data_IF_420339068751
#
_entry.id   IF_420339068751
#
_cell.length_a   1.000
_cell.length_b   1.000
_cell.length_c   1.000
_cell.angle_alpha   90.00
_cell.angle_beta   90.00
_cell.angle_gamma   90.00
#
_symmetry.space_group_name_H-M   'P 1'
#
loop_
_entity.id
_entity.type
_entity.pdbx_description
1 polymer ?
#
# COMPACT_ATOMS: atom_id res chain seq x y z
N UNK A 1 -23.42 -4.08 26.27
CA UNK A 1 -22.38 -3.55 25.86
C UNK A 1 -22.35 -3.08 24.96
N UNK A 2 -23.03 -1.35 25.02
CA UNK A 2 -23.04 -0.35 23.89
C UNK A 2 -21.89 -0.48 22.95
N UNK A 3 -22.38 -0.90 21.68
CA UNK A 3 -21.78 -0.38 20.34
C UNK A 3 -21.27 1.00 20.25
N UNK A 4 -19.30 1.45 20.60
CA UNK A 4 -19.18 2.63 20.22
C UNK A 4 -20.21 3.51 19.36
N UNK A 5 -21.02 4.45 19.56
CA UNK A 5 -21.58 5.02 18.98
C UNK A 5 -20.97 5.40 17.26
N UNK A 6 -21.46 5.62 16.19
CA UNK A 6 -20.82 5.99 15.02
C UNK A 6 -20.63 7.55 15.12
N UNK A 7 -19.18 8.03 14.89
CA UNK A 7 -19.35 9.78 15.34
C UNK A 7 -19.05 9.58 13.38
N UNK A 8 -19.84 10.66 13.01
CA UNK A 8 -20.24 11.47 11.57
C UNK A 8 -19.34 12.60 11.76
N UNK A 9 -18.73 12.83 10.38
CA UNK A 9 -17.57 13.91 9.59
C UNK A 9 -18.13 14.83 10.20
N UNK A 10 -19.72 15.33 10.11
CA UNK A 10 -20.74 16.04 10.35
C UNK A 10 -19.93 17.41 11.89
N UNK A 11 -19.92 16.53 12.76
CA UNK A 11 -19.43 16.41 14.07
C UNK A 11 -17.57 17.44 14.28
N UNK A 12 -17.15 17.28 13.04
CA UNK A 12 -15.99 18.08 12.88
C UNK A 12 -16.40 19.60 12.40
N UNK A 13 -15.56 20.44 12.61
CA UNK A 13 -15.65 22.09 11.82
C UNK A 13 -14.99 22.22 10.65
N UNK A 14 -15.21 21.02 9.53
CA UNK A 14 -15.33 20.83 8.19
C UNK A 14 -16.34 21.91 7.53
N UNK A 15 -15.88 22.70 6.68
CA UNK A 15 -16.62 23.26 5.84
C UNK A 15 -17.55 22.22 4.82
N UNK A 16 -19.22 23.20 4.39
CA UNK A 16 -20.11 22.30 3.32
C UNK A 16 -19.46 21.55 2.26
N UNK A 17 -18.37 22.38 2.19
CA UNK A 17 -17.97 21.96 0.84
C UNK A 17 -16.92 20.83 0.98
N UNK A 18 -15.74 20.76 1.95
CA UNK A 18 -15.87 19.46 2.10
C UNK A 18 -16.17 18.14 2.89
N UNK A 19 -17.47 18.59 3.80
CA UNK A 19 -18.08 17.45 3.94
C UNK A 19 -18.89 16.79 2.70
N UNK A 20 -19.38 17.49 2.06
CA UNK A 20 -20.42 17.21 0.54
C UNK A 20 -19.33 16.29 -0.13
N UNK A 21 -18.06 16.82 -0.20
CA UNK A 21 -17.13 15.82 -0.94
C UNK A 21 -16.63 14.51 -0.11
N UNK A 22 -16.93 14.61 1.05
CA UNK A 22 -16.27 13.10 1.72
C UNK A 22 -18.13 12.30 1.53
N UNK A 23 -18.91 12.38 1.99
CA UNK A 23 -19.99 12.01 1.27
C UNK A 23 -19.72 11.34 0.17
N UNK A 24 -19.84 12.21 -0.94
CA UNK A 24 -19.31 11.39 -2.53
C UNK A 24 -18.09 10.52 -2.62
N UNK A 25 -17.34 10.52 -1.81
CA UNK A 25 -16.13 9.30 -1.43
C UNK A 25 -16.68 8.23 -0.88
N UNK A 26 -17.89 8.35 0.05
CA UNK A 26 -18.33 7.09 0.93
C UNK A 26 -17.82 6.93 1.84
N UNK A 27 -17.44 8.41 2.93
CA UNK A 27 -16.84 8.61 3.79
C UNK A 27 -17.58 9.44 4.90
N UNK A 28 -18.80 8.06 5.63
CA UNK A 28 -20.27 8.21 6.59
C UNK A 28 -19.40 8.79 7.63
N UNK A 29 -18.83 7.69 8.33
CA UNK A 29 -18.33 7.62 9.82
C UNK A 29 -17.23 7.73 9.92
N UNK A 30 -16.50 8.52 10.92
CA UNK A 30 -15.29 8.10 11.51
C UNK A 30 -14.95 7.06 11.86
N UNK A 31 -13.67 6.30 11.16
CA UNK A 31 -12.94 5.65 11.84
C UNK A 31 -12.47 6.08 13.70
N UNK A 32 -12.16 4.74 14.58
CA UNK A 32 -11.98 5.69 15.78
C UNK A 32 -10.73 6.17 15.63
N UNK A 33 -9.32 5.72 14.88
CA UNK A 33 -8.18 7.04 14.53
C UNK A 33 -8.69 8.64 14.55
N UNK A 34 -9.26 8.60 13.08
CA UNK A 34 -10.03 9.70 12.81
C UNK A 34 -11.04 10.64 14.07
N UNK A 35 -11.73 9.49 14.90
CA UNK A 35 -12.86 10.54 15.96
C UNK A 35 -11.59 11.10 17.02
N UNK A 36 -10.66 10.10 17.09
CA UNK A 36 -9.65 10.23 18.12
C UNK A 36 -8.65 11.58 17.63
N UNK A 37 -8.21 11.73 16.55
CA UNK A 37 -7.40 12.39 15.94
C UNK A 37 -7.61 13.84 15.35
N UNK A 38 -8.52 13.74 14.74
CA UNK A 38 -9.17 14.86 14.07
C UNK A 38 -9.58 16.07 14.85
N UNK A 39 -10.32 16.18 16.08
CA UNK A 39 -10.67 17.06 16.78
C UNK A 39 -9.23 17.90 16.86
N UNK A 40 -8.03 17.38 17.58
CA UNK A 40 -6.39 17.50 17.89
C UNK A 40 -5.86 18.27 16.80
N UNK A 41 -5.96 17.51 15.71
CA UNK A 41 -5.35 17.80 14.13
C UNK A 41 -6.39 19.15 13.75
N UNK A 42 -7.08 19.32 14.04
CA UNK A 42 -7.41 20.24 13.23
C UNK A 42 -7.59 21.74 14.47
N UNK A 43 -7.21 21.59 15.56
CA UNK A 43 -7.16 22.81 16.44
C UNK A 43 -5.77 23.24 16.14
N UNK A 44 -5.04 22.14 15.69
CA UNK A 44 -3.35 22.99 15.03
C UNK A 44 -2.43 22.50 16.46
N UNK A 45 -2.86 21.59 17.31
CA UNK A 45 -1.81 20.63 17.67
C UNK A 45 -0.94 19.40 17.54
N UNK A 46 -0.05 19.45 18.00
CA UNK A 46 1.18 18.34 17.39
C UNK A 46 0.55 16.94 18.04
N UNK A 47 0.54 16.40 17.20
CA UNK A 47 -0.40 14.90 17.25
C UNK A 47 0.93 13.52 17.23
N UNK A 48 0.84 12.71 18.30
CA UNK A 48 1.40 11.25 17.78
C UNK A 48 0.11 10.14 18.14
N UNK A 49 0.00 9.92 16.51
CA UNK A 49 -1.19 8.47 16.74
C UNK A 49 -0.40 7.04 16.03
N UNK A 50 -1.03 6.49 17.42
CA UNK A 50 -0.48 5.12 17.18
C UNK A 50 -1.83 4.20 16.72
N UNK A 51 -1.19 3.75 15.46
CA UNK A 51 -2.73 3.15 14.77
C UNK A 51 -1.61 2.41 13.65
N UNK A 52 -2.62 1.27 13.40
CA UNK A 52 -2.10 0.26 12.05
C UNK A 52 -2.17 0.67 11.11
N UNK A 53 -1.84 0.62 9.89
CA UNK A 53 -2.16 0.67 8.26
C UNK A 53 -3.16 0.00 7.94
N UNK A 54 -4.40 1.15 7.38
CA UNK A 54 -5.42 0.57 7.06
C UNK A 54 -6.58 0.89 7.90
N UNK A 55 -6.17 1.94 9.22
CA UNK A 55 -7.21 2.42 10.07
C UNK A 55 -7.61 3.62 9.64
N UNK A 56 -7.07 4.28 8.86
CA UNK A 56 -7.94 5.65 8.41
C UNK A 56 -6.85 6.81 8.20
N UNK A 57 -5.33 6.50 8.08
CA UNK A 57 -4.77 7.92 9.13
C UNK A 57 -4.51 8.78 8.42
N UNK A 58 -4.39 8.46 6.74
CA UNK A 58 -4.63 8.96 5.53
C UNK A 58 -5.56 10.10 5.59
N UNK A 59 -6.55 9.51 5.77
CA UNK A 59 -8.24 10.91 5.60
C UNK A 59 -7.56 11.87 6.61
N UNK A 60 -7.14 10.83 7.97
CA UNK A 60 -7.21 12.32 9.19
C UNK A 60 -6.25 13.07 8.99
N UNK A 61 -4.98 12.80 8.71
CA UNK A 61 -4.18 14.13 8.69
C UNK A 61 -3.95 14.27 7.25
N UNK A 62 -4.85 14.24 6.16
CA UNK A 62 -5.01 15.02 4.95
C UNK A 62 -6.62 15.86 5.19
N UNK A 63 -7.23 15.55 6.06
CA UNK A 63 -8.10 17.15 6.26
C UNK A 63 -7.59 17.85 7.21
N UNK A 64 -6.97 17.83 8.59
CA UNK A 64 -6.00 18.64 9.07
C UNK A 64 -5.28 19.28 8.39
N UNK A 65 -4.97 18.49 7.16
CA UNK A 65 -3.54 19.65 6.43
C UNK A 65 -4.82 20.75 5.40
N UNK A 66 -5.30 20.10 4.78
CA UNK A 66 -6.36 21.10 4.10
C UNK A 66 -7.07 21.81 5.12
N UNK A 67 -7.76 21.88 6.21
CA UNK A 67 -8.15 22.78 6.76
C UNK A 67 -7.13 24.02 6.66
N UNK A 68 -5.66 24.21 6.81
CA UNK A 68 -5.13 25.25 6.93
C UNK A 68 -4.69 25.48 5.49
N UNK A 69 -4.89 24.94 4.71
CA UNK A 69 -4.05 25.28 3.57
C UNK A 69 -5.05 26.58 2.62
N UNK A 70 -3.79 27.80 2.52
CA UNK A 70 -4.66 28.98 1.09
C UNK A 70 -4.09 28.71 -0.53
N UNK A 71 -5.71 27.88 -1.08
CA UNK A 71 -5.28 27.69 -2.02
C UNK A 71 -4.94 28.92 -3.21
N UNK A 72 -4.51 29.84 -3.04
CA UNK A 72 -4.09 30.88 -3.59
C UNK A 72 -2.64 31.13 -3.53
N UNK A 73 -2.15 30.84 -2.50
CA UNK A 73 -0.72 30.84 -2.63
C UNK A 73 -0.07 29.42 -2.92
N UNK A 74 0.67 29.33 -3.97
CA UNK A 74 1.42 28.29 -4.88
C UNK A 74 2.77 28.03 -4.02
N UNK A 75 3.22 28.61 -2.86
CA UNK A 75 4.36 27.91 -2.03
C UNK A 75 3.80 26.46 -1.48
N UNK A 76 4.53 25.88 -1.09
CA UNK A 76 4.57 24.80 -0.15
C UNK A 76 4.00 24.66 1.15
N UNK A 77 2.50 24.51 1.21
CA UNK A 77 2.06 24.98 3.00
C UNK A 77 2.48 23.67 3.56
N UNK A 78 2.03 22.45 2.81
CA UNK A 78 2.29 20.75 3.51
C UNK A 78 3.17 20.01 3.10
N UNK A 79 3.98 19.47 3.73
CA UNK A 79 4.91 18.03 3.43
C UNK A 79 4.21 16.83 4.43
N UNK A 80 4.58 15.66 3.46
CA UNK A 80 4.14 14.18 3.50
C UNK A 80 5.10 13.53 3.87
N UNK A 81 5.95 12.64 4.40
CA UNK A 81 7.02 11.80 4.34
C UNK A 81 6.67 10.64 4.52
N UNK A 82 6.86 9.74 3.44
CA UNK A 82 6.40 8.52 3.67
C UNK A 82 7.90 7.22 3.45
N UNK A 83 7.98 6.21 3.88
CA UNK A 83 8.67 5.25 4.00
C UNK A 83 9.31 5.11 2.40
N UNK A 84 7.96 5.31 1.82
CA UNK A 84 8.47 4.30 0.29
C UNK A 84 7.37 5.05 -0.69
N UNK A 85 8.32 5.01 -1.76
CA UNK A 85 7.18 5.79 -3.03
C UNK A 85 6.01 5.34 -3.31
N UNK A 86 5.17 3.91 -3.25
CA UNK A 86 4.23 3.36 -3.57
C UNK A 86 3.54 3.93 -2.80
N UNK A 87 3.68 4.21 -0.88
CA UNK A 87 2.77 4.80 -0.01
C UNK A 87 2.97 6.28 -0.07
N UNK A 88 3.69 6.84 -0.57
CA UNK A 88 3.77 8.15 -1.15
C UNK A 88 3.00 8.30 -2.28
N UNK A 89 2.66 7.67 -3.47
CA UNK A 89 2.20 7.93 -4.41
C UNK A 89 0.19 7.44 -3.94
N UNK A 90 0.43 6.50 -3.20
CA UNK A 90 -1.39 6.04 -2.37
C UNK A 90 -2.09 7.62 -1.80
N UNK A 91 -0.85 7.88 -0.77
CA UNK A 91 -1.02 9.22 -0.22
C UNK A 91 -1.28 9.87 -1.04
N UNK A 92 -0.79 10.76 -2.10
CA UNK A 92 -0.72 11.82 -3.00
C UNK A 92 -1.97 11.58 -3.62
N UNK A 93 -2.63 10.46 -4.11
CA UNK A 93 -3.80 9.94 -4.48
C UNK A 93 -5.08 10.24 -3.70
N UNK A 94 -4.56 10.18 -2.27
CA UNK A 94 -5.72 10.55 -1.26
C UNK A 94 -6.45 11.50 -0.74
N UNK A 95 -5.10 12.14 -0.93
CA UNK A 95 -4.75 13.71 -0.69
C UNK A 95 -5.70 14.52 -1.67
N UNK A 96 -5.93 13.88 -2.99
CA UNK A 96 -6.09 14.31 -4.35
C UNK A 96 -7.42 14.51 -4.39
N UNK A 97 -7.76 13.33 -3.64
CA UNK A 97 -9.21 12.59 -3.89
C UNK A 97 -10.05 13.96 -2.50
N UNK A 98 -9.41 13.86 -1.49
CA UNK A 98 -10.26 14.53 -0.57
C UNK A 98 -9.85 16.23 -0.77
N UNK A 99 -9.38 16.46 -0.86
CA UNK A 99 -8.87 17.98 -2.25
C UNK A 99 -10.22 18.50 -2.69
N UNK A 100 -10.64 17.74 -3.25
CA UNK A 100 -11.79 18.23 -4.41
C UNK A 100 -12.80 19.18 -4.15
N UNK A 101 -12.91 19.16 -2.87
CA UNK A 101 -13.41 20.41 -1.97
C UNK A 101 -13.39 21.43 -2.62
N UNK A 102 -11.61 22.23 -2.35
CA UNK A 102 -11.31 22.96 -2.73
C UNK A 102 -10.34 23.15 -4.20
N UNK A 103 -11.07 24.74 -4.98
CA UNK A 103 -10.42 24.34 -6.71
C UNK A 103 -8.76 24.49 -6.41
N UNK A 104 -8.12 24.18 -7.54
CA UNK A 104 -6.45 24.51 -7.75
C UNK A 104 -6.26 24.05 -7.22
N UNK A 105 -6.04 23.08 -5.90
CA UNK A 105 -4.73 22.36 -4.61
C UNK A 105 -3.89 21.38 -5.87
N UNK A 106 -2.88 21.85 -5.79
CA UNK A 106 -1.66 21.46 -6.55
C UNK A 106 -1.47 20.35 -5.63
N UNK A 107 -0.88 19.06 -5.78
CA UNK A 107 -0.03 17.85 -4.75
C UNK A 107 0.65 17.12 -5.69
N UNK A 108 2.10 17.17 -5.34
CA UNK A 108 3.39 17.23 -6.09
C UNK A 108 3.62 15.04 -5.44
N UNK A 109 4.06 14.67 -6.17
CA UNK A 109 4.74 13.52 -5.46
C UNK A 109 6.27 13.62 -5.69
N UNK A 110 7.31 14.00 -4.49
CA UNK A 110 8.68 13.64 -4.45
C UNK A 110 9.31 12.73 -4.08
N UNK A 111 9.36 11.82 -4.85
CA UNK A 111 10.14 10.14 -5.09
C UNK A 111 11.25 9.71 -5.81
N UNK A 112 12.37 8.61 -5.35
CA UNK A 112 13.51 8.68 -6.08
C UNK A 112 12.92 7.52 -7.23
N UNK A 113 13.90 7.11 -8.42
CA UNK A 113 13.59 6.44 -9.21
C UNK A 113 12.90 7.05 -10.24
N UNK A 114 12.32 8.18 -10.30
CA UNK A 114 11.89 8.95 -11.91
C UNK A 114 13.13 10.36 -11.69
N UNK A 115 13.17 10.67 -12.81
CA UNK A 115 14.32 11.52 -13.39
C UNK A 115 13.69 12.91 -12.47
N UNK A 116 15.17 13.53 -11.72
CA UNK A 116 14.72 14.73 -10.70
C UNK A 116 14.57 16.22 -11.93
N UNK A 117 14.47 16.48 -13.05
CA UNK A 117 14.25 17.55 -13.80
C UNK A 117 12.86 17.33 -13.98
N UNK A 118 11.90 16.33 -14.31
CA UNK A 118 10.46 16.93 -14.01
C UNK A 118 9.95 17.91 -13.15
N UNK A 119 10.36 16.73 -11.59
CA UNK A 119 9.96 17.18 -10.53
C UNK A 119 10.34 18.41 -9.95
N UNK A 120 11.97 19.27 -10.28
CA UNK A 120 12.02 20.57 -10.09
C UNK A 120 11.16 21.32 -11.17
N UNK A 121 10.73 20.96 -12.23
CA UNK A 121 9.63 22.05 -13.14
C UNK A 121 8.50 22.13 -12.39
N UNK A 122 7.79 20.71 -11.96
CA UNK A 122 7.33 21.31 -11.45
C UNK A 122 7.01 21.61 -10.38
N UNK A 123 7.68 22.11 -9.75
CA UNK A 123 8.09 23.12 -8.23
C UNK A 123 8.22 24.16 -8.47
N UNK A 124 8.76 24.75 -9.68
CA UNK A 124 9.09 26.29 -10.37
C UNK A 124 7.74 26.70 -10.34
N UNK A 125 6.83 25.77 -11.03
CA UNK A 125 5.40 26.20 -11.31
C UNK A 125 4.49 26.31 -10.18
N UNK A 126 4.93 25.70 -8.56
CA UNK A 126 4.70 26.03 -7.28
C UNK A 126 3.72 24.90 -7.29
N UNK A 127 3.20 24.59 -5.90
CA UNK A 127 2.73 23.38 -5.07
C UNK A 127 2.03 23.69 -3.83
N UNK A 128 1.18 23.09 -3.38
CA UNK A 128 0.39 23.53 -2.39
C UNK A 128 0.93 22.53 -1.18
N UNK A 129 1.08 20.62 -1.56
CA UNK A 129 1.42 19.96 -0.88
C UNK A 129 2.65 19.16 -1.55
N UNK A 130 3.23 18.74 -1.01
CA UNK A 130 4.37 17.87 -1.26
C UNK A 130 4.27 16.43 -0.86
N UNK A 131 4.16 15.19 -1.03
CA UNK A 131 4.78 14.19 -0.76
C UNK A 131 5.44 13.14 -1.36
N UNK A 132 6.31 12.59 -0.42
CA UNK A 132 7.80 12.29 -0.84
C UNK A 132 8.59 11.15 -0.01
N UNK A 133 8.97 10.51 0.01
CA UNK A 133 10.71 9.80 0.25
C UNK A 133 11.31 10.65 0.80
N UNK A 134 12.04 10.80 2.38
CA UNK A 134 12.67 11.56 2.36
C UNK A 134 14.10 11.59 2.07
N UNK A 135 14.72 10.75 0.99
CA UNK A 135 15.59 11.09 0.44
C UNK A 135 15.95 12.21 -0.78
N UNK A 136 14.74 11.78 -1.61
CA UNK A 136 14.52 13.18 -2.48
C UNK A 136 13.98 14.18 -2.07
N UNK A 137 13.32 14.18 -0.87
CA UNK A 137 12.84 15.26 -0.41
C UNK A 137 14.25 15.93 -0.18
N UNK A 138 15.21 15.52 0.64
CA UNK A 138 16.68 16.06 0.78
C UNK A 138 17.53 16.39 -0.24
N UNK A 139 17.27 15.67 -2.05
CA UNK A 139 17.75 16.36 -2.65
C UNK A 139 17.31 17.36 -3.26
N UNK A 140 15.46 17.22 -3.24
CA UNK A 140 15.21 18.97 -3.62
C UNK A 140 15.79 19.86 -2.88
N UNK A 141 16.06 20.27 -1.91
CA UNK A 141 16.25 21.24 -0.60
C UNK A 141 17.63 21.36 -0.49
N UNK A 142 18.74 20.44 -0.81
CA UNK A 142 20.20 20.39 -1.45
C UNK A 142 20.32 21.50 -2.41
N UNK A 143 19.51 21.24 -3.56
CA UNK A 143 19.52 21.64 -4.70
C UNK A 143 18.83 22.99 -4.85
N UNK A 144 17.77 23.77 -4.05
CA UNK A 144 17.37 24.85 -3.64
C UNK A 144 16.02 24.66 -4.54
N UNK A 145 15.47 23.56 -4.98
CA UNK A 145 14.41 23.69 -6.03
C UNK A 145 13.31 23.69 -5.14
N UNK A 146 13.42 23.37 -3.92
CA UNK A 146 11.74 23.03 -2.64
C UNK A 146 12.36 23.97 -1.62
N UNK A 147 11.61 25.01 -1.78
CA UNK A 147 11.51 25.99 -0.71
C UNK A 147 10.25 25.58 0.62
N UNK A 148 10.61 25.60 2.02
CA UNK A 148 9.31 25.50 2.83
C UNK A 148 9.41 26.93 4.13
N UNK A 149 9.72 27.87 3.67
CA UNK A 149 9.19 28.83 4.11
C UNK A 149 7.93 29.16 4.65
N UNK A 150 6.96 28.98 3.47
CA UNK A 150 5.40 28.77 4.01
C UNK A 150 5.07 27.54 4.22
N UNK A 151 5.75 26.43 4.78
CA UNK A 151 5.11 25.09 5.39
C UNK A 151 4.72 25.28 6.94
N UNK A 152 3.35 24.63 6.93
CA UNK A 152 2.80 25.19 8.14
C UNK A 152 2.14 24.26 8.95
N UNK A 153 2.39 22.73 8.38
CA UNK A 153 1.98 20.85 8.32
C UNK A 153 2.93 20.38 7.65
N UNK A 154 3.52 19.40 8.49
CA UNK A 154 4.59 18.03 8.36
C UNK A 154 3.79 17.40 9.22
N UNK A 155 4.08 16.39 8.34
CA UNK A 155 3.61 14.70 8.51
C UNK A 155 3.83 13.95 8.34
N UNK A 156 4.62 12.79 8.99
CA UNK A 156 5.15 11.43 9.36
C UNK A 156 4.18 11.06 9.00
N UNK A 157 4.08 9.65 8.11
CA UNK A 157 3.05 9.03 8.37
C UNK A 157 4.03 7.09 8.21
N UNK A 158 4.00 6.68 8.82
CA UNK A 158 4.71 5.20 9.33
C UNK A 158 6.06 5.47 9.63
N UNK A 159 6.26 6.14 10.72
CA UNK A 159 7.55 7.20 11.15
C UNK A 159 8.73 5.78 11.76
N UNK A 160 7.83 4.75 12.02
CA UNK A 160 8.67 3.72 12.25
C UNK A 160 9.75 2.79 11.21
N UNK A 161 8.52 3.00 10.45
CA UNK A 161 8.75 2.06 9.15
C UNK A 161 10.52 2.85 8.43
N UNK A 162 10.39 4.18 8.39
CA UNK A 162 10.99 5.05 8.05
C UNK A 162 12.57 5.55 8.92
N UNK A 163 12.00 5.00 10.62
CA UNK A 163 13.29 4.52 10.96
C UNK A 163 13.91 3.50 10.87
N UNK A 164 13.34 2.28 10.66
CA UNK A 164 13.63 1.15 10.74
C UNK A 164 14.72 0.78 8.83
N UNK A 165 14.22 1.97 7.88
CA UNK A 165 15.18 2.16 6.96
C UNK A 165 16.23 3.00 7.13
N UNK A 166 16.65 3.62 8.11
CA UNK A 166 17.74 3.99 8.72
C UNK A 166 17.57 5.35 8.02
N UNK A 167 16.37 6.16 7.67
CA UNK A 167 16.13 7.82 7.68
C UNK A 167 15.70 8.63 8.48
N UNK A 168 16.59 8.08 9.74
CA UNK A 168 16.16 8.66 10.86
C UNK A 168 17.03 10.68 10.60
N UNK A 169 18.42 10.94 9.99
CA UNK A 169 18.71 11.99 9.82
C UNK A 169 18.26 12.50 9.03
N UNK A 170 17.43 12.09 7.90
CA UNK A 170 17.48 12.62 6.50
C UNK A 170 16.03 13.43 7.18
N UNK A 171 15.04 12.68 8.19
CA UNK A 171 14.16 13.65 8.60
C UNK A 171 14.40 14.36 9.81
N UNK A 172 15.32 14.38 10.41
CA UNK A 172 15.66 15.11 11.59
C UNK A 172 16.44 16.48 10.65
N UNK A 173 16.93 15.97 9.57
CA UNK A 173 17.49 17.51 8.34
C UNK A 173 16.27 18.07 8.20
N UNK A 174 15.36 17.57 7.50
CA UNK A 174 14.03 17.92 6.93
C UNK A 174 13.23 18.98 8.11
N UNK A 175 12.98 18.01 8.86
CA UNK A 175 12.25 18.82 10.23
C UNK A 175 13.26 20.38 10.62
N UNK A 176 14.57 20.28 10.56
CA UNK A 176 15.40 21.87 10.93
C UNK A 176 15.07 22.55 9.97
N UNK A 177 14.64 22.11 8.42
CA UNK A 177 14.60 22.96 7.45
C UNK A 177 13.25 23.88 7.64
N UNK A 178 12.21 23.05 8.29
CA UNK A 178 10.96 24.00 8.35
C UNK A 178 10.61 24.62 9.52
N UNK A 179 9.84 25.78 9.40
CA UNK A 179 9.31 26.85 10.43
C UNK A 179 9.40 26.09 11.44
N UNK A 180 9.52 26.54 12.37
CA UNK A 180 9.40 26.04 13.65
C UNK A 180 7.58 26.06 14.77
N UNK A 181 7.60 27.33 13.66
CA UNK A 181 5.84 27.43 14.06
C UNK A 181 4.96 26.26 13.55
N UNK A 182 5.35 25.68 12.36
CA UNK A 182 4.74 24.09 12.17
C UNK A 182 3.58 23.51 13.13
N UNK A 183 2.67 22.62 12.31
CA UNK A 183 2.34 21.57 12.46
C UNK A 183 2.74 20.43 12.61
N UNK A 184 3.15 19.38 13.82
CA UNK A 184 3.52 17.98 13.20
C UNK A 184 2.64 17.27 13.80
N UNK A 185 2.15 16.18 12.84
CA UNK A 185 1.33 15.12 13.01
C UNK A 185 2.72 13.82 12.75
N UNK A 186 2.37 13.15 13.83
CA UNK A 186 3.18 11.79 13.31
C UNK A 186 2.07 10.41 13.32
N UNK A 187 2.45 9.63 12.49
CA UNK A 187 1.65 8.61 12.40
C UNK A 187 2.62 7.41 12.85
N UNK A 188 2.23 6.48 13.14
CA UNK A 188 2.87 5.31 13.55
C UNK A 188 2.36 3.95 14.07
N UNK A 189 2.46 2.88 13.47
CA UNK A 189 2.07 1.76 14.32
C UNK A 189 2.65 1.56 15.62
N UNK A 190 3.93 1.74 15.37
CA UNK A 190 4.67 1.03 16.85
C UNK A 190 5.55 2.52 17.44
N UNK A 191 6.13 2.06 19.14
CA UNK A 191 6.80 3.29 19.38
C UNK A 191 7.69 3.47 19.96
N UNK A 192 8.30 2.41 19.15
CA UNK A 192 9.55 2.41 19.69
C UNK A 192 10.89 3.96 19.88
N UNK A 193 11.85 3.74 20.52
CA UNK A 193 12.34 4.58 21.21
C UNK A 193 12.99 5.48 20.05
N UNK A 194 13.19 5.43 18.85
CA UNK A 194 13.68 6.43 17.89
C UNK A 194 12.69 7.16 17.44
N UNK A 195 11.35 6.93 17.72
CA UNK A 195 10.33 7.30 17.80
C UNK A 195 10.10 8.56 18.75
N UNK A 196 10.68 7.62 19.99
CA UNK A 196 10.36 8.72 21.47
C UNK A 196 11.07 9.76 21.08
N UNK A 197 12.81 9.49 20.82
CA UNK A 197 13.61 10.55 20.24
C UNK A 197 13.33 11.57 19.44
N UNK A 198 12.62 11.17 18.24
CA UNK A 198 11.93 12.13 17.29
C UNK A 198 11.07 12.86 17.33
N UNK A 199 9.79 12.64 18.35
CA UNK A 199 8.74 13.41 18.85
C UNK A 199 9.68 13.94 19.96
N UNK A 200 10.64 13.67 20.69
CA UNK A 200 11.07 15.18 21.33
C UNK A 200 11.36 15.91 21.06
N UNK A 201 12.72 15.91 19.96
CA UNK A 201 13.01 17.27 19.13
C UNK A 201 12.66 18.14 18.31
N UNK A 202 11.00 17.40 17.62
CA UNK A 202 10.65 17.69 16.59
C UNK A 202 9.19 17.57 16.44
N UNK A 203 8.38 17.80 17.78
CA UNK A 203 7.03 18.10 18.35
C UNK A 203 7.07 18.91 19.21
N UNK A 204 6.09 19.86 18.99
CA UNK A 204 5.83 20.64 20.35
C UNK A 204 4.54 20.24 21.23
N UNK A 205 4.91 19.85 22.40
CA UNK A 205 3.33 19.75 23.43
C UNK A 205 2.85 18.91 22.63
N UNK A 206 2.95 17.32 22.27
CA UNK A 206 2.08 16.36 21.24
C UNK A 206 1.00 16.11 21.99
N UNK A 207 -0.07 15.79 21.20
CA UNK A 207 -1.09 14.81 22.21
C UNK A 207 -0.93 13.44 21.82
N UNK A 208 -1.03 12.78 22.68
CA UNK A 208 -0.83 11.29 21.99
C UNK A 208 -2.21 10.96 21.81
N UNK A 209 -2.12 10.17 21.09
CA UNK A 209 -3.91 9.31 20.60
C UNK A 209 -3.44 7.71 20.29
N UNK A 210 -3.25 6.54 21.35
CA UNK A 210 -2.75 5.79 21.28
C UNK A 210 -4.53 4.63 21.47
N UNK A 211 -4.66 3.94 20.31
CA UNK A 211 -5.80 2.89 20.19
C UNK A 211 -5.44 1.95 20.72
N UNK A 212 -5.98 1.61 21.79
CA UNK A 212 -5.85 -0.43 22.54
C UNK A 212 -6.44 -1.06 21.20
N UNK A 213 -5.35 -1.53 20.80
CA UNK A 213 -6.38 -3.07 19.66
C UNK A 213 -6.73 -3.94 20.71
N UNK A 214 -8.01 -3.60 20.11
CA UNK A 214 -8.66 -5.39 20.74
C UNK A 214 -8.10 -5.82 19.58
N UNK A 215 -7.20 -7.07 19.46
CA UNK A 215 -7.10 -7.72 18.56
C UNK A 215 -8.26 -8.69 18.59
N UNK A 216 -8.51 -7.73 17.26
CA UNK A 216 -9.58 -9.10 16.59
C UNK A 216 -9.24 -9.77 15.60
N UNK A 217 -8.17 -10.78 16.50
CA UNK A 217 -7.43 -12.16 15.78
C UNK A 217 -8.53 -13.52 15.85
N UNK A 218 -9.87 -13.07 15.91
CA UNK A 218 -11.16 -14.29 15.69
C UNK A 218 -11.38 -14.22 13.81
N UNK A 219 -10.79 -13.40 13.02
CA UNK A 219 -10.67 -13.37 11.83
C UNK A 219 -9.66 -13.92 11.06
N UNK A 220 -8.42 -13.65 11.73
CA UNK A 220 -6.67 -14.64 11.06
C UNK A 220 -6.77 -16.18 11.56
N UNK A 221 -7.30 -17.18 11.07
CA UNK A 221 -6.85 -18.34 11.11
C UNK A 221 -5.60 -18.69 10.71
N UNK A 222 -4.88 -18.74 11.96
CA UNK A 222 -3.25 -19.00 11.97
C UNK A 222 -2.78 -20.36 12.12
N UNK A 223 -2.25 -21.05 11.26
CA UNK A 223 -1.75 -22.78 11.29
C UNK A 223 -0.21 -22.64 10.98
N UNK A 224 0.68 -23.56 12.20
CA UNK A 224 2.04 -23.73 11.91
C UNK A 224 1.98 -25.14 11.03
N UNK A 225 3.06 -25.49 10.27
CA UNK A 225 3.42 -26.85 9.76
C UNK A 225 5.09 -26.69 9.99
N UNK A 226 5.93 -27.60 10.41
CA UNK A 226 6.95 -28.52 10.51
C UNK A 226 7.25 -28.38 9.35
N UNK A 227 8.36 -28.17 8.82
CA UNK A 227 9.27 -28.54 7.39
C UNK A 227 10.30 -28.86 7.98
N UNK A 228 10.99 -29.96 7.13
CA UNK A 228 12.52 -29.69 6.56
C UNK A 228 13.06 -28.49 5.78
N UNK A 229 14.02 -28.29 5.44
CA UNK A 229 14.42 -27.09 4.99
C UNK A 229 14.86 -27.49 3.27
N UNK A 230 14.40 -29.31 2.74
CA UNK A 230 14.57 -29.50 1.60
C UNK A 230 12.85 -29.69 1.33
N UNK A 231 11.76 -29.63 2.44
CA UNK A 231 10.43 -30.06 2.01
C UNK A 231 10.04 -28.43 1.63
N UNK A 232 10.71 -27.43 2.72
CA UNK A 232 9.88 -25.67 2.62
C UNK A 232 9.40 -25.16 1.33
N UNK A 233 10.38 -25.17 0.41
CA UNK A 233 9.59 -24.67 -0.80
C UNK A 233 8.21 -24.89 -1.48
N UNK A 234 8.66 -26.88 -1.66
CA UNK A 234 7.31 -27.34 -2.07
C UNK A 234 5.89 -27.74 -1.26
N UNK A 235 6.32 -27.30 0.10
CA UNK A 235 5.44 -27.32 0.85
C UNK A 235 4.80 -25.81 0.86
N UNK A 236 4.60 -25.32 0.21
CA UNK A 236 4.26 -23.87 -0.05
C UNK A 236 3.06 -24.06 -1.24
N UNK A 237 3.56 -24.85 -2.25
CA UNK A 237 2.73 -25.68 -3.74
C UNK A 237 1.53 -26.46 -2.53
N UNK A 238 1.95 -27.22 -1.62
CA UNK A 238 1.00 -28.10 -0.94
C UNK A 238 -0.33 -27.02 -0.57
N UNK A 239 0.47 -26.33 0.39
CA UNK A 239 -0.96 -25.13 1.22
C UNK A 239 -1.48 -23.98 -0.49
N UNK A 240 -1.18 -23.89 -1.29
CA UNK A 240 -1.70 -23.17 -2.21
C UNK A 240 -2.94 -24.23 -3.25
N UNK A 241 -2.22 -25.81 -2.93
CA UNK A 241 -3.25 -26.85 -3.49
C UNK A 241 -4.25 -26.49 -2.57
N UNK A 242 -4.54 -26.81 -1.36
CA UNK A 242 -4.81 -27.10 -0.19
C UNK A 242 -6.32 -25.99 -0.03
N UNK A 243 -5.65 -24.71 0.53
CA UNK A 243 -6.64 -23.63 0.42
C UNK A 243 -7.34 -23.07 -0.31
N UNK A 244 -6.66 -22.89 -1.86
CA UNK A 244 -7.09 -22.53 -3.08
C UNK A 244 -6.67 -20.85 -2.83
N UNK A 245 -6.31 -20.26 -2.17
CA UNK A 245 -6.61 -18.92 -2.32
C UNK A 245 -6.18 -17.74 -3.38
N UNK A 246 -7.82 -17.20 -3.61
CA UNK A 246 -7.13 -16.58 -4.76
C UNK A 246 -5.97 -15.18 -4.85
N UNK A 247 -5.44 -15.03 -3.66
CA UNK A 247 -4.30 -14.07 -3.29
C UNK A 247 -3.96 -14.27 -2.08
N UNK A 248 -2.68 -14.45 -2.16
CA UNK A 248 -1.14 -14.74 -1.87
C UNK A 248 -0.46 -14.07 -1.68
N UNK A 249 0.41 -13.46 -0.14
CA UNK A 249 1.69 -13.57 -0.04
C UNK A 249 2.36 -14.15 0.37
N UNK A 250 3.24 -14.71 -0.25
CA UNK A 250 4.61 -15.74 0.75
C UNK A 250 5.93 -14.38 0.95
N UNK A 251 6.16 -14.75 2.47
CA UNK A 251 7.11 -14.03 3.04
C UNK A 251 8.65 -14.87 2.83
N UNK A 252 9.32 -14.24 2.66
CA UNK A 252 10.76 -15.27 2.21
C UNK A 252 11.70 -14.29 3.15
N UNK A 253 12.76 -14.44 3.76
CA UNK A 253 13.91 -13.81 4.44
C UNK A 253 14.83 -13.32 3.49
N UNK A 254 15.07 -14.10 2.63
CA UNK A 254 16.13 -13.88 1.38
C UNK A 254 15.38 -13.39 -0.16
N UNK A 255 16.32 -12.50 -0.89
CA UNK A 255 16.11 -12.36 -1.85
C UNK A 255 16.40 -13.34 -2.80
N UNK A 256 17.24 -15.03 -2.27
CA UNK A 256 17.31 -15.97 -2.83
C UNK A 256 16.39 -16.72 -2.72
N UNK A 257 16.01 -17.00 -1.50
CA UNK A 257 14.91 -17.61 -1.53
C UNK A 257 13.50 -17.27 -2.31
N UNK A 258 13.40 -16.10 -2.44
CA UNK A 258 12.30 -15.79 -3.12
C UNK A 258 12.55 -16.03 -4.92
N UNK A 259 13.29 -16.17 -5.57
CA UNK A 259 13.82 -17.02 -6.40
C UNK A 259 13.99 -17.93 -6.99
N UNK A 260 14.24 -18.92 -5.72
CA UNK A 260 13.82 -20.38 -5.53
C UNK A 260 12.47 -20.74 -5.71
N UNK A 261 11.85 -20.05 -4.89
CA UNK A 261 10.30 -20.53 -4.41
C UNK A 261 9.76 -20.17 -6.06
N UNK A 262 10.01 -18.96 -6.28
CA UNK A 262 9.59 -18.67 -7.96
C UNK A 262 9.34 -19.86 -8.90
N UNK A 263 10.72 -20.40 -9.41
CA UNK A 263 11.16 -21.05 -9.62
C UNK A 263 10.05 -22.63 -9.26
N UNK A 264 10.33 -22.95 -8.14
CA UNK A 264 9.76 -24.21 -7.90
C UNK A 264 7.36 -24.07 -7.68
N UNK A 265 7.70 -22.77 -7.58
CA UNK A 265 6.04 -22.61 -8.05
C UNK A 265 5.35 -22.60 -9.82
N UNK A 266 6.26 -21.64 -10.19
CA UNK A 266 6.59 -21.84 -11.92
C UNK A 266 6.58 -23.36 -12.52
N UNK A 267 7.06 -24.25 -11.67
CA UNK A 267 7.13 -25.59 -12.12
C UNK A 267 6.00 -26.72 -12.10
N UNK A 268 5.89 -25.86 -11.05
CA UNK A 268 4.19 -26.82 -10.28
C UNK A 268 2.97 -26.28 -11.18
N UNK A 269 3.02 -25.13 -12.00
CA UNK A 269 1.75 -24.48 -13.17
C UNK A 269 1.08 -23.23 -12.27
N UNK A 270 2.09 -22.60 -11.06
CA UNK A 270 1.15 -21.50 -10.25
C UNK A 270 1.66 -20.19 -10.62
N UNK A 271 0.39 -19.68 -11.36
CA UNK A 271 1.07 -18.53 -11.56
C UNK A 271 1.70 -17.07 -10.48
N UNK A 272 3.09 -17.09 -10.43
CA UNK A 272 3.37 -16.36 -9.25
C UNK A 272 4.70 -15.36 -9.39
N UNK A 273 4.37 -14.16 -8.92
CA UNK A 273 5.48 -13.70 -9.60
C UNK A 273 6.46 -13.19 -8.07
N UNK A 274 7.78 -12.43 -8.44
CA UNK A 274 8.64 -11.92 -7.05
C UNK A 274 8.65 -10.56 -7.24
N UNK A 275 8.28 -10.11 -5.54
CA UNK A 275 8.52 -8.40 -5.43
C UNK A 275 10.18 -8.76 -4.75
N UNK A 276 11.34 -8.09 -4.75
CA UNK A 276 12.24 -8.00 -4.15
C UNK A 276 13.24 -6.66 -4.90
N UNK A 277 14.34 -6.15 -3.73
CA UNK A 277 15.13 -4.62 -4.11
C UNK A 277 16.06 -4.56 -4.97
N UNK A 278 15.55 -6.17 -5.41
CA UNK A 278 16.34 -6.01 -6.78
C UNK A 278 15.87 -5.65 -8.29
N UNK A 279 14.31 -5.57 -7.96
CA UNK A 279 13.58 -5.61 -9.09
C UNK A 279 13.88 -3.18 -9.79
N UNK A 280 13.78 -2.81 -10.38
CA UNK A 280 13.64 -2.23 -11.29
C UNK A 280 12.43 -1.57 -10.86
N UNK A 281 12.36 -0.14 -10.80
CA UNK A 281 10.78 0.43 -10.53
C UNK A 281 10.25 0.49 -11.67
N UNK A 282 10.05 -0.09 -12.97
CA UNK A 282 9.62 -0.41 -13.77
C UNK A 282 8.54 -1.78 -13.37
N UNK A 283 9.97 -2.50 -13.15
CA UNK A 283 9.06 -3.83 -13.11
C UNK A 283 8.58 -4.19 -11.91
N UNK A 284 8.96 -3.70 -10.85
CA UNK A 284 8.15 -3.67 -9.70
C UNK A 284 7.07 -2.71 -9.81
N UNK A 285 6.53 -1.97 -10.39
CA UNK A 285 5.16 -1.07 -11.01
C UNK A 285 4.43 -2.66 -11.27
N UNK A 286 4.84 -3.17 -12.62
CA UNK A 286 4.19 -3.99 -12.96
C UNK A 286 4.21 -5.41 -12.67
N UNK A 287 4.83 -5.90 -11.39
CA UNK A 287 4.58 -6.52 -10.54
C UNK A 287 3.14 -6.71 -9.88
N UNK A 288 3.31 -4.80 -9.62
CA UNK A 288 2.14 -5.09 -8.18
C UNK A 288 0.83 -4.33 -9.45
N UNK A 289 0.88 -3.94 -10.11
CA UNK A 289 -0.13 -4.12 -10.99
C UNK A 289 -1.19 -5.22 -11.09
N UNK A 290 -0.15 -5.88 -11.62
CA UNK A 290 -0.62 -7.67 -11.94
C UNK A 290 -1.25 -8.39 -11.25
N UNK A 291 -0.34 -8.05 -9.29
CA UNK A 291 -1.29 -8.48 -8.52
C UNK A 291 -2.31 -8.08 -7.87
N UNK A 292 -2.53 -6.39 -8.21
CA UNK A 292 -3.57 -5.64 -7.80
C UNK A 292 -4.83 -6.06 -8.95
N UNK A 293 -4.04 -5.99 -10.06
CA UNK A 293 -5.50 -7.22 -10.92
C UNK A 293 -5.66 -8.77 -10.86
N UNK A 294 -5.35 -9.10 -9.52
CA UNK A 294 -5.41 -10.58 -9.73
C UNK A 294 -5.33 -11.66 -11.02
N UNK A 295 -4.39 -11.11 -11.57
CA UNK A 295 -4.04 -11.55 -12.72
C UNK A 295 -2.63 -12.78 -12.14
N UNK A 296 -2.56 -12.25 -11.51
CA UNK A 296 -1.30 -13.74 -10.04
C UNK A 296 -1.81 -14.22 -9.22
N UNK A 297 -1.67 -15.22 -8.63
CA UNK A 297 -2.27 -15.87 -6.98
C UNK A 297 -1.14 -15.83 -6.08
N UNK A 298 -0.20 -15.76 -6.45
CA UNK A 298 1.18 -15.27 -5.64
C UNK A 298 2.09 -14.79 -5.54
N UNK A 299 2.27 -13.92 -4.60
CA UNK A 299 3.45 -12.55 -4.46
C UNK A 299 4.32 -13.15 -3.91
N UNK A 300 5.13 -13.66 -4.13
CA UNK A 300 6.55 -13.70 -3.69
C UNK A 300 7.30 -12.25 -3.12
N UNK A 301 7.84 -12.33 -1.55
CA UNK A 301 8.45 -11.20 -1.47
C UNK A 301 8.81 -11.45 -0.26
N UNK A 302 10.35 -10.39 -0.21
CA UNK A 302 10.86 -9.97 1.14
C UNK A 302 9.83 -8.40 1.89
N UNK A 303 10.25 -8.72 3.25
CA UNK A 303 9.87 -7.70 4.36
C UNK A 303 9.94 -6.38 3.34
N UNK A 304 11.06 -6.00 3.27
CA UNK A 304 11.85 -4.94 2.95
C UNK A 304 10.75 -4.53 1.30
N UNK A 305 10.75 -5.48 0.27
CA UNK A 305 10.01 -5.09 -0.65
C UNK A 305 8.44 -4.80 -0.22
N UNK A 306 8.21 -5.55 0.37
CA UNK A 306 6.46 -5.81 0.72
C UNK A 306 6.18 -4.71 1.60
N UNK A 307 7.31 -4.13 2.29
CA UNK A 307 6.87 -2.90 3.21
C UNK A 307 6.09 -1.62 2.53
N UNK A 308 5.63 -1.08 2.72
CA UNK A 308 4.71 0.49 2.52
C UNK A 308 3.74 0.11 1.32
N UNK A 309 3.60 -1.32 1.06
CA UNK A 309 2.77 -1.52 -0.31
C UNK A 309 0.93 -1.78 0.57
N UNK A 310 0.04 -1.69 0.15
CA UNK A 310 -1.08 -1.39 0.71
C UNK A 310 -1.63 -2.45 -0.42
N UNK A 311 -1.29 -3.73 0.04
CA UNK A 311 -1.47 -4.83 -0.21
C UNK A 311 -2.57 -5.62 1.26
N UNK A 312 -3.85 -4.89 0.92
CA UNK A 312 -4.81 -5.25 1.95
C UNK A 312 -6.00 -6.37 1.36
N UNK A 313 -6.93 -6.99 2.54
CA UNK A 313 -7.72 -7.85 1.71
C UNK A 313 -6.68 -9.32 0.98
N UNK A 314 -5.84 -9.82 1.34
CA UNK A 314 -5.48 -11.39 0.92
C UNK A 314 -6.28 -12.33 1.50
N UNK A 315 -6.39 -13.29 0.24
CA UNK A 315 -6.86 -14.26 1.28
C UNK A 315 -6.27 -15.22 1.77
N UNK A 316 -5.07 -14.99 1.68
CA UNK A 316 -3.60 -16.31 2.67
C UNK A 316 -2.39 -14.82 2.55
N UNK A 317 -1.83 -15.19 3.70
CA UNK A 317 -0.60 -15.00 4.00
C UNK A 317 0.30 -16.51 4.17
N UNK A 318 1.66 -17.07 4.25
CA UNK A 318 2.07 -17.61 4.14
C UNK A 318 3.52 -16.95 4.28
N UNK A 319 3.99 -16.88 5.29
CA UNK A 319 5.23 -17.05 5.86
C UNK A 319 5.76 -18.26 5.85
N UNK A 320 6.61 -18.02 4.25
CA UNK A 320 7.57 -19.43 4.26
C UNK A 320 9.09 -19.52 5.34
N UNK A 321 9.40 -18.51 5.37
CA UNK A 321 10.19 -18.27 6.79
C UNK A 321 9.95 -17.99 7.85
N UNK A 322 10.15 -18.29 8.99
CA UNK A 322 9.54 -17.30 10.21
C UNK A 322 10.76 -16.57 10.23
N UNK A 323 10.07 -15.18 10.68
CA UNK A 323 10.89 -13.91 11.04
C UNK A 323 11.45 -13.89 12.40
N UNK A 324 12.46 -13.64 12.35
CA UNK A 324 13.44 -13.63 13.76
C UNK A 324 12.49 -12.12 14.56
N UNK A 325 11.72 -11.18 14.06
CA UNK A 325 11.19 -10.52 14.70
C UNK A 325 9.97 -10.49 15.07
N UNK A 326 9.19 -10.85 16.37
CA UNK A 326 7.61 -11.11 16.12
C UNK A 326 6.84 -10.31 15.76
N UNK A 327 6.89 -8.96 16.03
CA UNK A 327 5.91 -7.70 15.70
C UNK A 327 6.34 -7.83 13.88
N UNK A 328 7.33 -8.14 13.02
CA UNK A 328 7.44 -8.46 11.59
C UNK A 328 6.46 -9.60 11.47
N UNK A 329 6.24 -10.77 11.96
CA UNK A 329 5.41 -11.41 11.74
C UNK A 329 3.80 -11.31 12.02
N UNK A 330 3.21 -9.88 13.63
CA UNK A 330 2.16 -9.98 13.04
C UNK A 330 1.75 -8.95 12.06
N UNK A 331 2.62 -7.87 11.73
CA UNK A 331 2.54 -7.25 10.21
C UNK A 331 2.30 -8.11 9.36
N UNK A 332 2.85 -9.32 8.79
CA UNK A 332 2.87 -10.33 7.98
C UNK A 332 1.47 -10.54 8.09
N UNK A 333 1.06 -11.37 9.00
CA UNK A 333 -0.24 -11.88 8.64
C UNK A 333 -1.16 -10.90 9.20
N UNK A 334 -1.06 -9.32 9.32
CA UNK A 334 -2.36 -8.41 8.72
C UNK A 334 -2.37 -7.89 7.91
N UNK A 335 -1.71 -9.04 6.56
CA UNK A 335 -2.29 -8.26 5.79
C UNK A 335 -3.66 -8.89 4.82
N UNK A 336 -4.06 -10.15 5.82
CA UNK A 336 -5.28 -10.67 5.53
C UNK A 336 -5.91 -10.67 6.52
N UNK A 337 -7.24 -11.56 6.66
CA UNK A 337 -8.54 -11.06 8.00
C UNK A 337 -9.14 -9.52 8.08
N UNK A 338 -9.03 -8.55 7.14
CA UNK A 338 -9.84 -7.48 7.37
C UNK A 338 -11.11 -7.48 6.37
N UNK A 339 -11.45 -6.26 7.21
CA UNK A 339 -13.17 -5.77 6.37
C UNK A 339 -14.10 -7.23 6.62
N UNK A 340 -14.42 -7.77 7.73
CA UNK A 340 -15.46 -9.15 7.85
C UNK A 340 -15.20 -10.07 7.29
N UNK A 341 -13.94 -10.29 6.14
CA UNK A 341 -13.48 -11.41 5.78
C UNK A 341 -12.66 -12.51 6.59
N UNK A 342 -12.60 -13.65 6.33
CA UNK A 342 -11.83 -14.38 6.89
C UNK A 342 -10.79 -14.77 6.39
N UNK A 343 -9.53 -15.07 6.61
CA UNK A 343 -8.07 -15.17 5.99
C UNK A 343 -7.19 -16.02 6.97
N UNK A 344 -6.46 -16.58 6.16
CA UNK A 344 -5.49 -17.66 6.50
C UNK A 344 -4.04 -16.72 6.66
N UNK A 345 -3.35 -16.99 7.79
CA UNK A 345 -1.76 -16.91 7.92
C UNK A 345 -1.28 -18.56 8.31
N UNK A 346 -0.70 -18.86 7.77
CA UNK A 346 0.10 -20.50 7.37
C UNK A 346 1.57 -20.12 7.28
N UNK A 347 2.58 -20.56 8.28
CA UNK A 347 3.76 -20.56 8.64
C UNK A 347 3.88 -21.86 8.81
N UNK A 348 5.47 -21.62 8.22
CA UNK A 348 6.56 -23.09 7.83
C UNK A 348 7.25 -22.78 8.70
N UNK A 349 7.71 -23.61 9.62
CA UNK A 349 9.15 -23.71 10.87
C UNK A 349 9.86 -25.18 10.18
N UNK A 350 10.98 -24.87 11.05
CA UNK A 350 11.99 -25.70 11.20
C UNK A 350 12.58 -25.78 12.58
N UNK A 351 12.83 -27.16 12.89
CA UNK A 351 13.42 -26.95 14.32
C UNK A 351 14.29 -26.26 14.29
N UNK A 352 14.98 -25.57 13.76
CA UNK A 352 15.97 -24.45 14.61
C UNK A 352 15.53 -23.11 14.16
N UNK A 353 14.14 -23.38 13.69
CA UNK A 353 13.19 -21.88 13.94
C UNK A 353 11.96 -21.67 15.29
N UNK A 354 12.65 -22.84 16.03
CA UNK A 354 11.39 -23.14 17.35
C UNK A 354 11.52 -22.04 18.14
N UNK A 355 12.14 -21.37 18.57
CA UNK A 355 13.19 -20.36 19.30
C UNK A 355 12.04 -19.35 18.88
N UNK A 356 11.87 -18.89 17.61
CA UNK A 356 11.50 -17.60 16.83
C UNK A 356 9.73 -17.76 16.66
N UNK A 357 9.56 -19.03 16.78
CA UNK A 357 8.18 -19.29 17.42
C UNK A 357 8.08 -19.13 18.69
N UNK A 358 8.54 -19.71 19.76
CA UNK A 358 8.50 -19.35 20.79
C UNK A 358 8.35 -17.50 20.96
N UNK A 359 8.73 -17.11 21.06
CA UNK A 359 9.23 -15.29 20.66
C UNK A 359 7.60 -14.87 20.29
N UNK A 360 7.00 -15.51 19.32
CA UNK A 360 5.96 -14.98 18.11
C UNK A 360 4.78 -15.71 19.24
N UNK A 361 4.89 -16.29 20.01
CA UNK A 361 3.74 -16.85 20.96
C UNK A 361 3.47 -16.19 22.47
N UNK A 362 5.21 -15.93 22.84
CA UNK A 362 5.01 -15.13 23.85
C UNK A 362 4.66 -13.21 23.73
N UNK A 363 4.59 -13.38 21.86
CA UNK A 363 4.05 -11.56 21.72
C UNK A 363 2.48 -11.91 21.46
N UNK A 364 2.33 -12.41 21.30
CA UNK A 364 0.92 -13.13 20.94
C UNK A 364 -0.20 -13.16 21.94
N UNK A 365 0.85 -13.44 23.19
CA UNK A 365 0.02 -14.09 24.48
C UNK A 365 -0.72 -15.45 24.47
N UNK A 366 -0.48 -16.47 22.99
CA UNK A 366 -1.39 -17.22 22.28
C UNK A 366 -0.37 -18.37 21.66
N UNK A 367 -0.29 -19.55 22.48
CA UNK A 367 0.17 -20.82 21.81
C UNK A 367 -0.13 -20.89 19.90
N UNK A 368 0.72 -21.43 19.61
CA UNK A 368 0.27 -21.68 17.75
C UNK A 368 -0.29 -22.85 17.59
N UNK A 369 -1.11 -22.94 16.60
CA UNK A 369 -1.65 -24.16 16.29
C UNK A 369 -0.85 -25.00 14.93
N UNK A 370 -0.13 -26.15 15.62
CA UNK A 370 0.23 -26.94 14.66
C UNK A 370 -0.20 -27.89 13.93
N UNK A 371 0.30 -28.16 12.53
CA UNK A 371 -0.84 -29.55 11.64
C UNK A 371 0.20 -30.30 11.15
N UNK A 372 0.21 -31.14 10.91
CA UNK A 372 0.84 -32.13 10.22
C UNK A 372 0.82 -31.37 8.38
N UNK A 373 2.14 -31.42 7.77
CA UNK A 373 1.52 -31.50 6.39
C UNK A 373 1.49 -32.67 5.76
N UNK A 374 1.02 -34.11 6.38
CA UNK A 374 0.47 -34.75 5.65
C UNK A 374 -0.98 -34.97 5.72
N UNK A 375 -1.65 -34.19 6.35
CA UNK A 375 -2.89 -34.04 6.17
C UNK A 375 -3.42 -32.88 4.94
N UNK A 376 -2.63 -32.39 4.36
CA UNK A 376 -2.54 -31.20 3.32
C UNK A 376 -3.31 -32.33 2.00
N UNK A 377 -4.22 -32.11 1.45
CA UNK A 377 -5.09 -32.87 0.58
C UNK A 377 -5.36 -31.59 -0.49
N UNK A 378 -5.04 -31.87 -2.37
CA UNK A 378 -5.38 -31.32 -2.75
C UNK A 378 -7.04 -30.97 -2.98
N UNK A 379 -7.44 -29.61 -2.79
CA UNK A 379 -8.71 -29.22 -3.22
C UNK A 379 -9.87 -29.26 -4.19
N UNK A 380 -8.30 -29.99 -5.40
CA UNK A 380 -9.42 -29.64 -6.51
C UNK A 380 -8.37 -30.47 -7.29
N UNK A 381 -8.36 -31.09 -8.97
CA UNK A 381 -7.85 -31.42 -9.45
C UNK A 381 -7.42 -30.46 -10.71
N UNK A 382 -7.36 -29.30 -10.89
CA UNK A 382 -7.34 -28.09 -11.89
C UNK A 382 -6.45 -27.56 -10.42
N UNK A 383 -5.39 -26.95 -11.95
CA UNK A 383 -4.58 -26.09 -11.65
C UNK A 383 -5.31 -24.74 -10.66
N UNK A 384 -4.21 -24.36 -10.12
CA UNK A 384 -5.10 -22.78 -9.37
C UNK A 384 -4.19 -21.50 -10.01
N UNK A 385 -5.69 -21.35 -11.25
CA UNK A 385 -5.24 -20.21 -11.91
C UNK A 385 -5.66 -18.57 -11.39
N UNK A 386 -5.03 -17.86 -11.66
CA UNK A 386 -5.60 -15.99 -11.43
C UNK A 386 -6.74 -16.00 -12.33
N UNK A 387 -7.89 -15.13 -11.59
CA UNK A 387 -9.32 -15.30 -12.84
C UNK A 387 -9.49 -14.28 -13.62
N UNK A 388 -8.30 -13.41 -13.39
CA UNK A 388 -7.93 -12.29 -14.41
C UNK A 388 -6.78 -12.20 -15.37
N UNK A 389 -6.33 -11.92 -16.42
CA UNK A 389 -5.07 -11.37 -16.92
C UNK A 389 -5.24 -10.09 -17.25
N UNK A 390 -4.07 -9.57 -17.19
CA UNK A 390 -3.74 -7.85 -17.16
C UNK A 390 -3.38 -7.49 -19.15
N UNK A 391 -3.93 -7.05 -19.51
CA UNK A 391 -3.75 -6.12 -20.58
C UNK A 391 -2.82 -5.13 -20.50
N UNK A 392 -1.17 -5.14 -21.19
CA UNK A 392 -0.91 -3.70 -21.58
C UNK A 392 -1.17 -3.67 -22.62
N UNK A 393 -1.77 -2.08 -22.55
CA UNK A 393 -2.20 -1.21 -23.83
C UNK A 393 -1.00 -0.28 -24.11
N UNK A 394 -0.20 0.17 -25.10
CA UNK A 394 1.33 0.62 -25.06
C UNK A 394 0.57 2.20 -25.31
N UNK A 395 -0.04 3.37 -24.46
CA UNK A 395 -0.51 4.46 -24.52
C UNK A 395 -0.90 4.78 -23.51
N UNK A 396 -0.77 5.68 -22.25
CA UNK A 396 -0.75 6.31 -21.69
C UNK A 396 -1.58 8.01 -21.16
N UNK A 397 -1.24 8.67 -20.51
CA UNK A 397 -1.84 9.38 -20.15
C UNK A 397 -1.37 10.86 -21.06
N UNK A 398 -0.15 10.61 -21.36
CA UNK A 398 0.70 11.18 -22.64
C UNK A 398 0.32 11.01 -23.31
N UNK A 399 -0.74 10.23 -24.21
CA UNK A 399 -1.33 9.71 -25.45
C UNK A 399 -3.03 9.99 -25.09
N UNK A 400 -2.98 10.91 -23.79
CA UNK A 400 -4.60 11.54 -23.38
C UNK A 400 -5.36 10.06 -23.20
N UNK A 401 -4.93 8.90 -23.21
CA UNK A 401 -5.83 7.73 -22.64
C UNK A 401 -6.36 7.88 -21.19
N UNK A 402 -7.42 7.58 -20.83
CA UNK A 402 -8.29 7.75 -19.98
C UNK A 402 -8.99 6.63 -19.17
N UNK A 403 -9.33 5.85 -18.05
CA UNK A 403 -9.83 4.23 -17.99
C UNK A 403 -11.39 4.38 -18.67
N UNK A 404 -12.20 5.91 -18.81
CA UNK A 404 -13.12 5.24 -19.69
C UNK A 404 -12.94 5.35 -21.19
N UNK A 405 -12.12 5.68 -21.58
CA UNK A 405 -11.92 5.81 -22.92
C UNK A 405 -11.41 3.80 -23.68
N UNK A 406 -10.66 3.19 -22.32
CA UNK A 406 -10.65 1.74 -22.43
C UNK A 406 -11.87 0.97 -22.03
N UNK A 407 -12.58 1.93 -21.47
CA UNK A 407 -13.71 0.81 -20.64
C UNK A 407 -14.56 0.70 -21.80
N UNK A 408 -14.77 2.00 -22.62
CA UNK A 408 -15.94 1.90 -23.57
C UNK A 408 -15.81 1.74 -25.10
N UNK A 409 -14.22 1.04 -25.07
CA UNK A 409 -13.67 0.74 -26.75
C UNK A 409 -13.20 -1.19 -25.88
N UNK A 410 -13.48 -1.17 -24.86
CA UNK A 410 -13.86 -2.63 -24.22
C UNK A 410 -15.25 -3.62 -24.42
N UNK A 411 -16.30 -2.52 -24.02
CA UNK A 411 -17.59 -2.61 -23.45
C UNK A 411 -18.42 -1.83 -25.14
N UNK A 412 -18.43 -1.31 -25.69
CA UNK A 412 -19.12 -0.74 -26.74
C UNK A 412 -18.39 -1.46 -27.89
N UNK A 413 -17.14 -1.00 -28.77
CA UNK A 413 -16.69 -1.25 -29.82
C UNK A 413 -16.37 -3.07 -29.67
N UNK A 414 -15.55 -3.61 -28.39
CA UNK A 414 -15.33 -5.16 -28.33
C UNK A 414 -16.72 -5.65 -27.65
N UNK A 415 -17.26 -5.34 -27.25
CA UNK A 415 -18.75 -5.71 -26.77
C UNK A 415 -18.54 -7.03 -25.75
N UNK A 416 -17.52 -6.24 -24.30
CA UNK A 416 -17.20 -7.36 -23.37
C UNK A 416 -18.35 -6.56 -22.26
N UNK A 417 -18.75 -7.54 -21.37
CA UNK A 417 -19.90 -7.37 -20.59
C UNK A 417 -18.75 -6.60 -19.54
N UNK A 418 -19.51 -5.16 -18.55
CA UNK A 418 -18.75 -4.80 -17.84
C UNK A 418 -17.84 -5.45 -16.17
N UNK A 419 -18.77 -6.03 -16.28
CA UNK A 419 -18.23 -7.20 -15.38
C UNK A 419 -17.39 -8.44 -15.65
N UNK A 420 -17.01 -8.43 -16.57
CA UNK A 420 -15.83 -9.26 -17.71
C UNK A 420 -13.98 -8.28 -17.66
N UNK A 421 -14.40 -6.83 -17.23
CA UNK A 421 -13.09 -5.99 -16.78
C UNK A 421 -13.27 -5.51 -15.96
N UNK A 422 -12.27 -5.56 -15.22
CA UNK A 422 -11.26 -5.15 -14.04
C UNK A 422 -10.86 -3.83 -13.74
N UNK A 423 -9.78 -3.81 -13.03
CA UNK A 423 -9.27 -2.72 -12.96
C UNK A 423 -8.40 -2.00 -13.92
N UNK A 424 -8.59 -0.42 -14.16
CA UNK A 424 -7.99 -0.06 -15.38
C UNK A 424 -7.16 0.84 -14.86
N UNK A 425 -5.45 0.76 -14.51
CA UNK A 425 -4.08 1.64 -14.38
C UNK A 425 -3.88 2.40 -15.24
N UNK A 426 -3.89 3.52 -15.49
CA UNK A 426 -2.89 4.41 -16.34
C UNK A 426 -1.85 4.94 -15.77
N UNK A 427 -0.98 4.85 -16.41
CA UNK A 427 0.22 5.10 -15.78
C UNK A 427 0.75 6.36 -17.01
N UNK A 428 1.69 6.74 -17.28
CA UNK A 428 2.17 8.15 -18.20
C UNK A 428 2.31 7.61 -19.36
N UNK A 429 3.11 6.39 -19.86
CA UNK A 429 3.24 5.72 -21.42
C UNK A 429 2.33 4.37 -21.71
N UNK A 430 1.85 4.18 -20.16
CA UNK A 430 1.16 2.35 -20.38
C UNK A 430 -0.34 2.66 -19.85
N UNK A 431 -1.32 1.99 -20.28
CA UNK A 431 -2.38 1.59 -19.51
C UNK A 431 -2.11 -0.04 -19.58
N UNK A 432 -2.62 -0.42 -18.03
CA UNK A 432 -2.76 -1.69 -17.78
C UNK A 432 -4.33 -1.86 -17.51
N UNK A 433 -5.14 -3.29 -18.17
CA UNK A 433 -6.58 -3.56 -17.53
C UNK A 433 -6.53 -4.81 -17.55
N UNK A 434 -7.44 -5.31 -15.64
CA UNK A 434 -7.73 -6.04 -16.12
C UNK A 434 -8.74 -6.86 -16.72
N UNK A 435 -8.55 -8.27 -17.25
CA UNK A 435 -9.49 -9.30 -17.82
C UNK A 435 -10.01 -10.48 -17.50
N UNK A 436 -11.69 -10.57 -17.40
CA UNK A 436 -11.67 -11.73 -17.08
C UNK A 436 -10.77 -13.21 -18.12
N UNK A 437 -10.11 -13.97 -17.35
CA UNK A 437 -9.60 -15.21 -18.22
C UNK A 437 -9.69 -15.72 -19.40
N UNK A 438 -11.15 -15.79 -19.00
CA UNK A 438 -11.54 -16.87 -20.09
C UNK A 438 -12.34 -15.81 -21.73
N UNK A 439 -11.95 -14.83 -21.27
CA UNK A 439 -12.15 -13.48 -22.81
C UNK A 439 -11.27 -12.72 -22.82
N UNK A 440 -9.75 -13.38 -22.26
CA UNK A 440 -8.62 -12.16 -22.37
C UNK A 440 -7.74 -12.13 -23.95
N UNK A 441 -8.48 -12.99 -24.18
CA UNK A 441 -7.52 -13.78 -25.73
C UNK A 441 -8.21 -12.99 -26.53
N UNK A 442 -9.40 -13.14 -26.69
CA UNK A 442 -10.32 -12.18 -27.71
C UNK A 442 -10.31 -11.07 -27.46
N UNK A 443 -10.08 -10.53 -26.29
CA UNK A 443 -10.22 -8.81 -25.37
C UNK A 443 -9.04 -8.52 -26.71
N UNK A 444 -7.48 -9.20 -26.30
CA UNK A 444 -6.49 -8.78 -26.81
C UNK A 444 -6.47 -8.78 -28.18
N UNK A 445 -7.22 -9.49 -29.14
CA UNK A 445 -7.59 -9.30 -30.50
C UNK A 445 -8.30 -8.68 -31.29
N UNK A 446 -9.54 -8.07 -29.98
CA UNK A 446 -10.50 -6.77 -30.87
C UNK A 446 -9.80 -5.78 -30.42
N UNK A 447 -9.02 -5.88 -29.39
CA UNK A 447 -8.20 -4.23 -29.15
C UNK A 447 -7.66 -4.09 -29.88
N UNK A 448 -6.13 -5.19 -30.51
CA UNK A 448 -4.93 -4.84 -31.18
C UNK A 448 -6.06 -4.51 -33.31
N UNK A 449 -6.87 -5.17 -33.25
CA UNK A 449 -7.47 -4.76 -34.28
C UNK A 449 -8.50 -3.21 -34.47
N UNK A 450 -9.52 -2.59 -33.11
CA UNK A 450 -9.82 -1.71 -32.64
C UNK A 450 -8.99 -0.46 -32.71
N UNK A 451 -9.69 0.48 -32.16
CA UNK A 451 -9.04 1.76 -31.86
C UNK A 451 -9.30 2.19 -30.48
N UNK A 452 -8.63 2.57 -29.87
CA UNK A 452 -8.98 3.26 -28.15
C UNK A 452 -8.63 4.95 -28.45
N UNK A 453 -9.91 5.38 -28.67
CA UNK A 453 -9.72 6.90 -28.68
C UNK A 453 -9.28 7.19 -29.82
N UNK A 454 -9.83 6.92 -30.86
CA UNK A 454 -9.94 7.01 -32.10
C UNK A 454 -8.43 6.27 -32.87
N UNK A 455 -7.59 6.30 -32.06
CA UNK A 455 -5.79 5.48 -32.32
C UNK A 455 -6.11 4.59 -32.49
N UNK A 456 -5.43 3.92 -32.74
CA UNK A 456 -4.47 2.36 -33.32
C UNK A 456 -3.51 2.43 -31.98
N UNK A 457 -3.73 1.52 -31.03
CA UNK A 457 -2.84 1.40 -30.27
C UNK A 457 -2.33 -0.20 -29.84
N UNK A 458 -1.08 -0.09 -29.65
CA UNK A 458 -0.55 -1.86 -29.48
C UNK A 458 -1.18 -2.27 -28.53
N UNK A 459 -1.61 -3.60 -28.06
CA UNK A 459 -2.05 -4.29 -27.11
C UNK A 459 -0.97 -5.32 -26.60
N UNK A 460 -0.74 -5.86 -25.37
CA UNK A 460 -0.24 -7.66 -25.13
C UNK A 460 -0.91 -7.72 -23.88
N UNK A 461 -0.33 -9.08 -24.01
CA UNK A 461 -0.79 -9.67 -22.43
C UNK A 461 0.66 -9.47 -21.24
N UNK A 462 0.62 -9.52 -20.25
CA UNK A 462 1.82 -9.66 -19.37
C UNK A 462 2.18 -10.39 -18.91
N UNK A 463 1.76 -11.55 -19.24
CA UNK A 463 2.30 -13.17 -19.30
C UNK A 463 2.96 -13.95 -20.18
N UNK A 464 3.60 -12.84 -21.12
CA UNK A 464 3.71 -13.99 -22.26
C UNK A 464 5.27 -13.19 -22.82
N UNK A 465 6.29 -13.19 -21.46
CA UNK A 465 7.37 -12.50 -21.60
C UNK A 465 8.18 -14.32 -21.02
#
# INVERSE_FOLDING_TARGET
MTQPTATPFSALPLTPATLANLAQLGYVDMTPIQAASLPIALAGQDLIAQAKTGSGKTAAFSLALLSRLDARSFDVQAMILCPTRELADQVAQEVRRLARAEENVKVLTLCGGTPMRPQAQSLEHGAHIVVGTPGRIMDHLDRGNLKLDALNTLVLDEADRMLDMGFFDDIAKVARMCPTTRQTLLFSATYPDGIVKLSQQFLRNPKEVKLEERHNNSKIRQRFYEVTENERLHAVGQLLNHYRPVSTIAFCNTKQQCRDLLDVLHAQGFHALALHGELDQRERDQVLIQFANRSCSVLVATDVAARGLDIAQLEAVINVDVTPDPEVHVHRIGRTGRADQDGWALSLASMDEMGRVGAIENAQKRDVEWHPLAELKPAGDDTLLPPMETLQILGGRKDKIRPGDVLGALTGDAGFDGKQIGKINVTEFSTYVAIERGVAHDALRKLNAGKIKGKRVKVRLMDEE
#
